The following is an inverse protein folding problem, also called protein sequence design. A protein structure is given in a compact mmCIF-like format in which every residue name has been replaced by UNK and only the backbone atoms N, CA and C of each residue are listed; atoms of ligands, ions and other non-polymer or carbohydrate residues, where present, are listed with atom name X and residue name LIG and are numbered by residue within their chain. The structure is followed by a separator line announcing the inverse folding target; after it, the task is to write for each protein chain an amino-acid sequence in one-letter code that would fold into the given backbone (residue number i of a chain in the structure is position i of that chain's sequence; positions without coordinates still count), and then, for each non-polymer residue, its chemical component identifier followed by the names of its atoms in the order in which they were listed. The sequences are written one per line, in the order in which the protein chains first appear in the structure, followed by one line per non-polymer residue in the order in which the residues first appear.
data_IF_865306933370
#
_entry.id   IF_865306933370
#
_cell.length_a   1.000
_cell.length_b   1.000
_cell.length_c   1.000
_cell.angle_alpha   90.00
_cell.angle_beta   90.00
_cell.angle_gamma   90.00
#
_symmetry.space_group_name_H-M   'P 1'
#
loop_
_entity.id
_entity.type
_entity.pdbx_description
1 polymer ?
#
# COMPACT_ATOMS: atom_id res chain seq x y z
N UNK A 1 -62.07 -18.87 55.06
CA UNK A 1 -60.49 -19.79 55.16
C UNK A 1 -59.99 -19.89 53.54
N UNK A 2 -59.43 -19.04 52.83
CA UNK A 2 -58.91 -18.60 51.69
C UNK A 2 -57.84 -18.86 51.40
N UNK A 3 -56.83 -19.79 50.93
CA UNK A 3 -55.63 -20.67 50.50
C UNK A 3 -55.03 -19.89 49.48
N UNK A 4 -53.85 -18.95 49.55
CA UNK A 4 -53.12 -17.78 48.88
C UNK A 4 -52.34 -19.45 47.72
N UNK A 5 -52.51 -18.95 46.36
CA UNK A 5 -51.56 -19.84 45.65
C UNK A 5 -50.60 -19.19 45.15
N UNK A 6 -49.60 -19.76 45.54
CA UNK A 6 -47.86 -19.01 44.98
C UNK A 6 -47.85 -19.56 43.74
N UNK A 7 -46.82 -17.92 42.50
CA UNK A 7 -46.80 -18.27 41.33
C UNK A 7 -45.36 -19.38 41.62
N UNK A 8 -45.96 -20.12 40.28
CA UNK A 8 -44.98 -21.21 40.44
C UNK A 8 -43.53 -20.73 39.35
N UNK A 9 -42.55 -20.74 39.65
CA UNK A 9 -41.14 -20.64 39.41
C UNK A 9 -41.30 -21.37 37.60
N UNK A 10 -41.10 -20.80 37.16
CA UNK A 10 -40.64 -21.02 35.60
C UNK A 10 -38.98 -21.64 35.47
N UNK A 11 -39.34 -22.93 35.65
CA UNK A 11 -38.17 -23.69 35.11
C UNK A 11 -36.73 -23.33 34.06
N UNK A 12 -36.38 -22.53 34.20
CA UNK A 12 -35.20 -22.37 33.46
C UNK A 12 -34.51 -23.65 32.48
N UNK A 13 -34.96 -23.69 31.61
CA UNK A 13 -34.64 -25.26 30.94
C UNK A 13 -32.77 -24.48 30.34
N UNK A 14 -31.84 -25.12 30.62
CA UNK A 14 -30.58 -25.11 30.52
C UNK A 14 -30.44 -25.47 29.41
N UNK A 15 -29.93 -24.95 27.99
CA UNK A 15 -29.42 -25.01 27.14
C UNK A 15 -28.16 -26.38 26.74
N UNK A 16 -28.22 -26.85 26.22
CA UNK A 16 -27.39 -28.33 26.25
C UNK A 16 -25.73 -27.25 25.51
N UNK A 17 -24.86 -27.84 26.17
CA UNK A 17 -23.20 -27.11 25.35
C UNK A 17 -22.98 -26.89 24.73
N UNK A 18 -23.78 -28.24 23.89
CA UNK A 18 -23.49 -28.33 22.26
C UNK A 18 -24.07 -27.69 21.21
N UNK A 19 -25.66 -27.33 21.75
CA UNK A 19 -26.03 -25.99 20.91
C UNK A 19 -25.59 -25.00 20.95
N UNK A 20 -25.20 -24.31 22.24
CA UNK A 20 -24.43 -23.44 23.09
C UNK A 20 -23.53 -22.75 21.84
N UNK A 21 -22.62 -24.07 21.79
CA UNK A 21 -21.09 -23.97 21.01
C UNK A 21 -21.65 -23.68 19.78
N UNK A 22 -22.07 -24.46 19.05
CA UNK A 22 -23.09 -24.39 17.47
C UNK A 22 -23.69 -23.09 17.19
N UNK A 23 -24.39 -22.40 18.25
CA UNK A 23 -24.51 -20.88 18.10
C UNK A 23 -23.70 -19.87 18.12
N UNK A 24 -22.87 -19.98 19.15
CA UNK A 24 -21.00 -19.49 18.85
C UNK A 24 -20.98 -19.49 17.78
N UNK A 25 -20.62 -20.24 17.02
CA UNK A 25 -19.79 -21.17 15.81
C UNK A 25 -20.03 -20.34 14.58
N UNK A 26 -21.97 -19.96 14.75
CA UNK A 26 -22.76 -19.32 13.60
C UNK A 26 -22.85 -18.25 14.23
N UNK A 27 -22.61 -17.79 15.08
CA UNK A 27 -22.31 -15.93 15.29
C UNK A 27 -21.09 -15.92 14.42
N UNK A 28 -20.05 -16.16 15.02
CA UNK A 28 -18.56 -16.71 14.45
C UNK A 28 -18.62 -16.40 12.94
N UNK A 29 -19.20 -17.30 12.15
CA UNK A 29 -18.99 -17.06 11.00
C UNK A 29 -19.43 -16.24 9.86
N UNK A 30 -21.09 -15.56 10.99
CA UNK A 30 -21.76 -14.17 10.07
C UNK A 30 -21.31 -13.20 10.56
N UNK A 31 -20.18 -12.87 11.90
CA UNK A 31 -19.49 -11.92 12.20
C UNK A 31 -18.14 -12.02 11.03
N UNK A 32 -17.55 -12.73 10.50
CA UNK A 32 -16.75 -13.12 9.39
C UNK A 32 -17.06 -12.79 8.13
N UNK A 33 -18.48 -12.86 7.85
CA UNK A 33 -19.10 -12.50 6.85
C UNK A 33 -19.45 -10.58 6.33
N UNK A 34 -19.16 -9.66 7.55
CA UNK A 34 -19.47 -8.87 7.91
C UNK A 34 -18.65 -8.22 7.38
N UNK A 35 -17.42 -8.26 6.40
CA UNK A 35 -16.90 -6.73 5.58
C UNK A 35 -17.53 -6.38 5.32
N UNK A 36 -17.35 -4.94 5.41
CA UNK A 36 -18.11 -3.75 4.88
C UNK A 36 -17.92 -3.38 4.14
N UNK A 37 -18.46 -3.65 2.55
CA UNK A 37 -19.08 -3.16 1.54
C UNK A 37 -19.20 -1.82 1.40
N UNK A 38 -18.25 -1.26 1.10
CA UNK A 38 -18.29 -0.02 1.29
C UNK A 38 -18.83 0.35 0.02
N UNK A 39 -19.88 0.89 -0.90
CA UNK A 39 -20.17 1.40 -2.00
C UNK A 39 -19.24 2.05 -2.66
N UNK A 40 -18.49 1.13 -4.00
CA UNK A 40 -17.76 2.19 -4.28
C UNK A 40 -18.41 2.96 -5.42
N UNK A 41 -18.53 4.19 -4.61
CA UNK A 41 -19.80 4.99 -5.78
C UNK A 41 -18.37 5.69 -6.73
N UNK A 42 -17.97 5.29 -7.57
CA UNK A 42 -17.48 6.01 -8.99
C UNK A 42 -17.86 5.22 -10.04
N UNK A 43 -18.54 5.71 -10.78
CA UNK A 43 -18.72 5.17 -12.30
C UNK A 43 -17.35 5.65 -12.75
N UNK A 44 -16.37 5.02 -12.87
CA UNK A 44 -14.86 5.20 -12.86
C UNK A 44 -14.99 5.16 -14.17
N UNK A 45 -14.24 5.91 -14.87
CA UNK A 45 -13.92 6.32 -16.66
C UNK A 45 -12.78 5.30 -16.44
N UNK A 46 -11.84 4.20 -17.61
CA UNK A 46 -11.21 3.54 -17.11
C UNK A 46 -10.19 4.77 -17.18
N UNK A 47 -9.27 4.53 -15.84
CA UNK A 47 -7.75 5.45 -15.81
C UNK A 47 -6.79 5.24 -16.69
N UNK A 48 -6.77 6.40 -17.23
CA UNK A 48 -5.97 6.78 -18.42
C UNK A 48 -4.03 6.33 -17.37
N UNK A 49 -3.24 5.65 -17.61
CA UNK A 49 -1.98 5.44 -17.57
C UNK A 49 -1.09 6.15 -18.48
N UNK A 50 0.00 5.88 -18.64
CA UNK A 50 0.92 6.55 -19.87
C UNK A 50 0.96 5.41 -20.61
N UNK A 51 1.14 6.14 -21.98
CA UNK A 51 0.69 4.94 -23.31
C UNK A 51 1.95 3.75 -23.57
N UNK A 52 3.02 4.27 -23.26
CA UNK A 52 4.05 3.43 -22.93
C UNK A 52 5.00 3.52 -21.74
N UNK A 53 5.96 2.70 -21.15
CA UNK A 53 6.95 2.95 -20.52
C UNK A 53 7.89 1.99 -21.04
N UNK A 54 9.06 3.10 -20.88
CA UNK A 54 10.42 2.14 -20.94
C UNK A 54 10.87 1.74 -20.13
N UNK A 55 10.82 0.30 -19.45
CA UNK A 55 11.41 0.32 -18.76
C UNK A 55 12.82 0.57 -17.82
N UNK A 56 14.01 0.73 -18.90
CA UNK A 56 15.63 1.08 -18.80
C UNK A 56 15.62 2.09 -18.70
N UNK A 57 14.32 2.96 -18.52
CA UNK A 57 14.73 5.00 -17.98
C UNK A 57 14.17 4.49 -16.61
N UNK A 58 12.86 3.65 -16.72
CA UNK A 58 11.93 4.08 -15.47
C UNK A 58 13.19 3.51 -14.66
N UNK A 59 13.40 2.09 -14.63
CA UNK A 59 14.68 1.88 -13.82
C UNK A 59 15.32 2.52 -13.13
N UNK A 60 16.20 2.18 -11.77
CA UNK A 60 16.69 2.51 -10.90
C UNK A 60 16.27 3.39 -9.69
N UNK A 61 16.62 4.42 -8.91
CA UNK A 61 16.75 5.01 -7.84
C UNK A 61 15.27 6.26 -8.00
N UNK A 62 14.34 5.69 -7.07
CA UNK A 62 12.92 6.69 -6.58
C UNK A 62 12.97 7.00 -5.37
N UNK A 63 12.67 8.53 -4.98
CA UNK A 63 12.42 8.86 -3.60
C UNK A 63 10.98 8.93 -3.69
N UNK A 64 10.68 8.70 -2.74
CA UNK A 64 8.74 8.98 -2.24
C UNK A 64 8.80 10.43 -2.04
N UNK A 65 7.68 10.97 -2.56
CA UNK A 65 7.34 12.79 -1.68
C UNK A 65 6.63 12.72 -1.93
N UNK A 66 5.67 12.07 -1.78
CA UNK A 66 3.84 11.99 -1.51
C UNK A 66 3.89 10.25 -1.21
N UNK A 67 2.76 10.23 -0.56
CA UNK A 67 1.70 9.02 -0.24
C UNK A 67 0.47 9.15 -0.08
N UNK A 68 -0.18 8.30 -0.58
CA UNK A 68 -2.21 8.31 0.05
C UNK A 68 -2.09 6.91 0.46
N UNK A 69 -3.35 7.10 1.28
CA UNK A 69 -4.27 6.00 1.39
C UNK A 69 -3.58 5.06 2.59
N UNK A 70 -4.11 4.41 3.15
CA UNK A 70 -3.34 3.19 4.20
C UNK A 70 -2.61 2.41 3.09
N UNK A 71 -1.19 2.53 3.18
CA UNK A 71 0.05 1.68 2.77
C UNK A 71 0.30 0.32 4.35
N UNK A 72 -0.54 -0.86 3.65
CA UNK A 72 0.25 -2.12 5.03
C UNK A 72 1.47 -1.80 5.53
N UNK A 73 2.23 -1.67 4.04
CA UNK A 73 3.48 -2.07 4.03
C UNK A 73 4.20 -1.45 4.78
N UNK A 74 3.88 -0.52 5.07
CA UNK A 74 4.56 1.38 5.30
C UNK A 74 4.55 1.57 6.98
N UNK A 75 3.60 0.13 7.73
CA UNK A 75 3.70 0.17 9.12
C UNK A 75 5.62 0.23 10.04
N UNK A 76 4.91 1.81 10.15
CA UNK A 76 6.75 1.88 11.22
C UNK A 76 7.63 2.98 10.32
N UNK A 77 7.58 3.41 8.91
CA UNK A 77 8.08 4.28 7.76
C UNK A 77 7.57 5.15 8.11
N UNK A 78 8.78 6.19 8.87
CA UNK A 78 8.43 7.33 9.10
C UNK A 78 9.08 8.67 8.30
N UNK A 79 10.33 8.10 7.59
CA UNK A 79 11.33 9.09 6.77
C UNK A 79 12.06 8.36 5.82
N UNK A 80 12.52 9.01 4.51
CA UNK A 80 13.63 8.40 3.96
C UNK A 80 12.80 7.02 3.13
N UNK A 81 11.91 7.04 2.70
CA UNK A 81 11.73 6.12 1.17
C UNK A 81 12.27 6.25 0.62
N UNK A 82 12.64 5.42 -0.01
CA UNK A 82 13.66 5.24 -1.61
C UNK A 82 13.08 3.77 -1.88
N UNK A 83 12.98 3.44 -2.97
CA UNK A 83 12.68 2.26 -4.34
C UNK A 83 14.02 2.33 -5.38
N UNK A 84 14.65 1.31 -5.40
CA UNK A 84 15.40 0.72 -6.04
C UNK A 84 14.25 -0.16 -7.11
N UNK A 85 14.13 0.03 -8.30
CA UNK A 85 13.61 -0.88 -9.09
C UNK A 85 14.24 -1.36 -10.58
N UNK A 86 14.81 -2.40 -10.68
CA UNK A 86 15.51 -2.91 -11.38
C UNK A 86 14.78 -3.84 -12.50
N UNK A 87 14.59 -3.84 -13.91
CA UNK A 87 13.78 -4.18 -14.82
C UNK A 87 14.30 -5.49 -14.69
N UNK A 88 13.87 -6.58 -15.66
CA UNK A 88 13.90 -8.00 -15.54
C UNK A 88 12.92 -8.49 -16.67
N UNK A 89 13.25 -9.55 -17.26
CA UNK A 89 13.18 -10.34 -18.65
C UNK A 89 11.31 -10.29 -18.19
N UNK A 90 10.89 -10.24 -19.53
CA UNK A 90 9.41 -10.10 -19.53
C UNK A 90 8.97 -8.87 -18.61
N UNK A 91 9.06 -7.91 -18.90
CA UNK A 91 8.85 -6.54 -18.52
C UNK A 91 8.31 -6.53 -16.64
N UNK A 92 8.97 -6.90 -15.99
CA UNK A 92 8.29 -7.32 -14.84
C UNK A 92 9.81 -6.15 -14.19
N UNK A 93 9.19 -5.72 -12.80
CA UNK A 93 10.20 -4.73 -11.68
C UNK A 93 10.62 -5.53 -10.78
N UNK A 94 12.09 -5.83 -10.44
CA UNK A 94 12.40 -6.22 -9.18
C UNK A 94 12.35 -5.00 -7.97
N UNK A 95 11.66 -5.09 -6.78
CA UNK A 95 11.85 -3.87 -6.13
C UNK A 95 12.12 -3.86 -5.14
N UNK A 96 12.91 -3.54 -4.46
CA UNK A 96 13.91 -3.13 -3.06
C UNK A 96 13.05 -1.70 -2.54
N UNK A 97 12.41 -1.64 -1.78
CA UNK A 97 12.01 -0.12 -1.03
C UNK A 97 12.77 -0.32 0.64
N UNK A 98 13.48 0.73 1.05
CA UNK A 98 13.94 1.21 2.26
C UNK A 98 13.14 2.53 3.01
N UNK A 99 13.40 2.56 3.91
CA UNK A 99 12.95 3.79 5.01
C UNK A 99 13.67 3.76 6.27
N UNK A 100 13.56 5.12 7.30
CA UNK A 100 13.87 5.05 8.39
C UNK A 100 12.25 4.91 9.49
N UNK A 101 12.37 4.02 10.40
CA UNK A 101 11.92 3.64 11.46
C UNK A 101 11.77 4.88 12.84
N UNK A 102 10.75 4.73 13.41
CA UNK A 102 10.87 6.02 15.00
C UNK A 102 12.17 5.59 15.39
N UNK A 103 12.27 4.33 15.10
CA UNK A 103 13.76 4.01 16.41
C UNK A 103 14.57 3.95 16.37
N UNK A 104 14.91 4.71 14.73
CA UNK A 104 16.06 4.99 13.75
C UNK A 104 16.89 3.73 13.37
N UNK A 105 16.20 2.42 13.32
CA UNK A 105 16.67 1.43 12.68
C UNK A 105 15.95 1.47 10.79
N UNK A 106 16.63 0.82 9.76
CA UNK A 106 16.21 0.82 9.01
C UNK A 106 15.38 -0.23 8.05
N UNK A 107 14.31 0.09 7.91
CA UNK A 107 13.20 -1.30 7.17
C UNK A 107 13.71 -1.73 5.81
N UNK A 108 13.54 -2.92 5.58
CA UNK A 108 14.00 -2.91 3.71
C UNK A 108 12.75 -4.32 3.32
N UNK A 109 12.11 -3.73 2.48
CA UNK A 109 10.87 -4.72 1.72
C UNK A 109 10.99 -5.26 0.03
N UNK A 110 11.09 -5.97 0.17
CA UNK A 110 11.56 -6.70 -1.76
C UNK A 110 10.44 -7.06 -2.14
N UNK A 111 9.70 -6.65 -2.98
CA UNK A 111 8.81 -6.92 -3.94
C UNK A 111 9.18 -7.19 -5.31
N UNK A 112 8.04 -7.65 -5.80
CA UNK A 112 7.89 -7.77 -7.05
C UNK A 112 7.11 -7.35 -8.00
N UNK A 113 7.29 -6.37 -9.29
CA UNK A 113 5.71 -5.66 -10.02
C UNK A 113 6.38 -6.79 -11.50
N UNK A 114 4.60 -7.16 -11.89
CA UNK A 114 4.21 -8.06 -12.56
C UNK A 114 3.44 -6.84 -14.00
N UNK A 115 3.97 -6.76 -14.63
CA UNK A 115 3.29 -5.89 -16.11
C UNK A 115 1.61 -6.66 -16.14
N UNK A 116 0.52 -5.36 -16.07
CA UNK A 116 -0.66 -5.77 -16.30
C UNK A 116 -1.13 -4.95 -17.87
N UNK A 117 -0.33 -4.68 -18.29
CA UNK A 117 -0.68 -3.86 -19.74
C UNK A 117 0.47 -2.68 -19.81
N UNK A 118 0.29 -1.72 -20.22
CA UNK A 118 0.73 -0.10 -20.51
C UNK A 118 0.95 0.31 -19.14
N UNK A 119 2.11 0.23 -18.49
CA UNK A 119 2.82 1.19 -17.25
C UNK A 119 1.79 0.91 -16.33
N UNK A 120 0.62 -0.28 -16.33
CA UNK A 120 0.54 -0.90 -15.31
C UNK A 120 1.06 -1.91 -14.73
N UNK A 121 1.12 -2.38 -13.58
CA UNK A 121 1.77 -3.27 -12.72
C UNK A 121 1.20 -3.65 -11.37
N UNK A 122 0.79 -5.56 -11.21
CA UNK A 122 0.57 -5.63 -9.75
C UNK A 122 1.63 -5.60 -9.08
N UNK A 123 1.91 -5.35 -7.95
CA UNK A 123 2.82 -5.17 -6.95
C UNK A 123 2.94 -6.75 -5.83
N UNK A 124 3.84 -7.27 -5.32
CA UNK A 124 3.58 -8.25 -4.46
C UNK A 124 4.98 -8.24 -3.86
N UNK A 125 4.94 -7.66 -2.26
CA UNK A 125 5.91 -7.49 -1.03
C UNK A 125 5.65 -8.70 -0.42
N UNK A 126 4.94 -9.66 -0.36
CA UNK A 126 5.35 -11.00 0.02
C UNK A 126 6.72 -11.61 -0.34
N UNK A 127 6.94 -12.59 0.60
CA UNK A 127 8.83 -13.29 0.47
C UNK A 127 8.14 -14.38 -1.07
N UNK A 128 9.12 -14.39 -1.70
CA UNK A 128 8.95 -15.41 -3.16
C UNK A 128 8.63 -16.79 -3.30
N UNK A 129 8.30 -17.00 -2.30
CA UNK A 129 7.62 -18.47 -2.22
C UNK A 129 6.40 -18.18 -1.24
N UNK A 130 5.48 -17.53 -1.17
CA UNK A 130 4.26 -16.79 -1.09
C UNK A 130 3.92 -16.01 -2.29
N UNK A 131 4.64 -15.14 -2.90
CA UNK A 131 4.13 -14.34 -3.86
C UNK A 131 2.71 -14.91 -5.22
N UNK A 132 3.20 -16.46 -5.09
CA UNK A 132 1.96 -16.96 -5.66
C UNK A 132 0.42 -16.59 -5.07
N UNK A 133 -0.02 -16.57 -4.00
CA UNK A 133 -1.14 -15.97 -3.12
C UNK A 133 -1.69 -14.75 -3.81
N UNK A 134 -3.24 -14.45 -4.12
CA UNK A 134 -3.88 -13.65 -4.57
C UNK A 134 -3.67 -12.27 -3.54
N UNK A 135 -3.68 -13.02 -2.14
CA UNK A 135 -3.42 -11.46 -1.22
C UNK A 135 -2.54 -10.61 -0.95
N UNK A 136 -2.50 -9.74 -0.81
CA UNK A 136 -0.94 -8.57 -0.43
C UNK A 136 -0.90 -8.27 -1.80
N UNK A 137 -1.80 -8.43 -2.95
CA UNK A 137 -1.42 -7.82 -3.79
C UNK A 137 -1.72 -6.17 -4.56
N UNK A 138 -0.97 -5.60 -5.34
CA UNK A 138 -1.08 -3.91 -5.00
C UNK A 138 -1.00 -3.33 -6.19
N UNK A 139 -2.19 -2.66 -6.93
CA UNK A 139 -2.09 -1.87 -8.09
C UNK A 139 -0.45 -0.86 -8.16
N UNK A 140 0.16 -0.34 -9.29
CA UNK A 140 1.12 0.16 -9.37
C UNK A 140 0.55 0.97 -10.94
N UNK A 141 0.02 1.70 -10.91
CA UNK A 141 -0.85 2.35 -12.24
C UNK A 141 -0.11 3.78 -12.32
N UNK A 142 1.22 3.76 -13.19
CA UNK A 142 1.68 4.68 -13.85
C UNK A 142 0.98 6.17 -14.48
N UNK A 143 0.32 6.75 -13.55
CA UNK A 143 -0.98 7.85 -14.26
C UNK A 143 -0.28 9.30 -14.77
N UNK A 144 0.43 9.86 -14.46
CA UNK A 144 2.17 10.74 -15.15
C UNK A 144 3.08 10.66 -14.71
N UNK A 145 3.99 10.68 -15.73
CA UNK A 145 5.40 10.31 -15.77
C UNK A 145 6.12 11.69 -16.90
N UNK A 146 7.05 12.63 -16.15
CA UNK A 146 7.58 13.35 -17.08
C UNK A 146 8.35 12.68 -18.16
N UNK A 147 8.68 13.63 -19.45
CA UNK A 147 9.18 12.75 -20.18
C UNK A 147 11.06 12.59 -19.95
N UNK A 148 11.48 12.78 -19.09
CA UNK A 148 13.06 13.19 -18.62
C UNK A 148 12.49 12.04 -17.50
N UNK A 149 11.99 11.10 -17.29
CA UNK A 149 11.73 10.18 -16.36
C UNK A 149 12.23 10.37 -14.86
N UNK A 150 11.92 12.11 -14.19
CA UNK A 150 12.18 12.36 -13.18
C UNK A 150 11.19 12.32 -12.13
N UNK A 151 10.01 12.40 -12.69
CA UNK A 151 8.80 12.58 -11.51
C UNK A 151 8.14 11.72 -11.81
N UNK A 152 7.32 10.56 -11.18
CA UNK A 152 6.20 9.84 -11.44
C UNK A 152 5.13 9.48 -10.73
N UNK A 153 3.86 9.61 -10.44
CA UNK A 153 2.78 9.05 -10.16
C UNK A 153 2.25 8.04 -10.05
N UNK A 154 1.60 7.03 -9.21
CA UNK A 154 1.33 5.93 -9.16
C UNK A 154 0.11 6.01 -8.27
N UNK A 155 -1.28 5.40 -9.00
CA UNK A 155 -2.16 5.57 -8.60
C UNK A 155 -2.79 4.41 -8.07
N UNK A 156 -3.87 3.38 -8.06
CA UNK A 156 -4.73 2.36 -8.11
C UNK A 156 -5.14 2.13 -9.46
N UNK A 157 -6.12 1.18 -9.37
CA UNK A 157 -7.25 0.55 -10.34
C UNK A 157 -8.62 2.05 -11.05
N UNK A 158 -8.76 2.29 -9.18
CA UNK A 158 -9.98 3.28 -9.23
C UNK A 158 -9.58 4.88 -9.56
N UNK A 159 -8.04 4.83 -9.74
CA UNK A 159 -7.06 6.31 -9.68
C UNK A 159 -6.99 7.14 -8.73
N UNK A 160 -7.27 6.29 -7.41
CA UNK A 160 -6.79 7.04 -5.72
C UNK A 160 -5.18 7.08 -5.75
N UNK A 161 -4.43 8.20 -5.73
CA UNK A 161 -3.14 8.72 -5.99
C UNK A 161 -2.55 7.66 -4.81
N UNK A 162 -1.76 6.81 -4.85
CA UNK A 162 -0.79 5.84 -4.10
C UNK A 162 0.29 6.92 -3.77
N UNK A 163 0.91 6.91 -4.72
CA UNK A 163 2.24 7.92 -4.52
C UNK A 163 3.15 8.25 -5.55
N UNK A 164 3.68 9.73 -5.20
CA UNK A 164 4.64 10.21 -6.14
C UNK A 164 6.03 10.31 -5.99
N UNK A 165 6.60 10.03 -6.98
CA UNK A 165 7.93 9.64 -6.83
C UNK A 165 8.80 10.70 -7.42
N UNK A 166 10.22 10.86 -7.15
CA UNK A 166 11.19 11.74 -8.01
C UNK A 166 12.23 10.99 -7.83
N UNK A 167 13.30 11.60 -8.93
CA UNK A 167 15.12 11.05 -9.45
C UNK A 167 15.66 11.57 -8.39
N UNK A 168 14.83 12.81 -7.77
CA UNK A 168 15.81 13.80 -6.61
C UNK A 168 14.90 13.63 -5.10
N UNK A 169 15.83 13.43 -3.62
CA UNK A 169 14.67 13.56 -2.82
C UNK A 169 14.39 14.70 -2.25
N UNK A 170 14.14 15.72 -2.88
CA UNK A 170 13.28 17.11 -2.88
C UNK A 170 12.97 17.15 -4.07
N UNK A 171 11.92 18.24 -4.43
CA UNK A 171 11.45 19.24 -5.32
C UNK A 171 11.11 20.63 -4.97
N UNK A 172 11.63 21.74 -6.04
CA UNK A 172 11.13 22.61 -6.12
C UNK A 172 9.59 22.67 -5.35
N UNK A 173 9.28 23.59 -4.65
CA UNK A 173 7.72 24.21 -4.22
C UNK A 173 7.05 24.38 -5.21
N UNK A 174 7.26 25.53 -5.86
CA UNK A 174 6.53 25.95 -7.46
C UNK A 174 6.42 24.63 -8.02
N UNK A 175 7.03 23.48 -8.37
CA UNK A 175 7.56 22.73 -9.01
C UNK A 175 6.29 21.38 -8.80
N UNK A 176 6.44 21.03 -7.70
CA UNK A 176 5.71 20.39 -6.40
C UNK A 176 3.45 20.63 -7.05
N UNK A 177 3.76 22.47 -6.52
CA UNK A 177 2.50 22.57 -6.17
C UNK A 177 1.93 22.62 -7.82
N UNK A 178 2.72 22.79 -8.78
CA UNK A 178 2.34 23.01 -10.63
C UNK A 178 1.84 21.36 -10.55
N UNK A 179 2.60 20.14 -10.65
CA UNK A 179 2.71 19.02 -10.74
C UNK A 179 1.18 18.72 -9.94
N UNK A 180 1.08 18.96 -8.60
CA UNK A 180 -0.70 18.89 -8.14
C UNK A 180 -1.84 19.66 -8.63
N UNK A 181 -1.13 20.39 -9.20
CA UNK A 181 -2.15 21.43 -9.88
C UNK A 181 -2.74 20.70 -11.73
N UNK A 182 -1.33 20.26 -12.41
CA UNK A 182 -2.10 19.25 -13.35
C UNK A 182 -2.27 18.37 -12.76
N UNK A 183 -2.36 17.66 -11.64
CA UNK A 183 -3.22 16.01 -11.95
C UNK A 183 -4.59 16.40 -11.26
N UNK A 184 -4.50 17.35 -10.42
CA UNK A 184 -6.44 18.41 -10.04
C UNK A 184 -6.69 18.43 -11.79
N UNK A 185 -6.27 19.07 -12.57
CA UNK A 185 -6.92 19.30 -14.00
C UNK A 185 -7.56 18.28 -14.79
N UNK A 186 -6.64 17.29 -14.26
CA UNK A 186 -7.42 15.68 -15.11
C UNK A 186 -7.85 15.11 -14.25
N UNK A 187 -8.46 15.20 -13.18
CA UNK A 187 -9.19 14.82 -12.58
C UNK A 187 -9.43 14.01 -11.14
N UNK A 188 -7.72 13.92 -10.96
CA UNK A 188 -7.82 13.02 -9.76
C UNK A 188 -7.65 13.97 -8.22
N UNK A 189 -7.85 13.14 -7.41
CA UNK A 189 -7.95 13.71 -5.75
C UNK A 189 -6.68 13.69 -5.34
N UNK A 190 -5.98 14.60 -5.09
CA UNK A 190 -4.66 14.81 -4.53
C UNK A 190 -4.77 15.63 -3.24
N UNK A 191 -6.11 16.07 -2.50
CA UNK A 191 -5.87 16.70 -1.07
C UNK A 191 -5.64 15.38 -0.38
N UNK A 192 -5.67 14.35 -0.01
CA UNK A 192 -5.44 12.81 0.76
C UNK A 192 -3.94 13.11 0.57
N UNK A 193 -3.34 13.01 -0.14
CA UNK A 193 -1.75 12.98 -0.21
C UNK A 193 -0.95 13.52 0.78
N UNK A 194 -0.15 12.75 1.48
CA UNK A 194 0.87 13.52 2.28
C UNK A 194 1.97 13.51 2.28
N UNK A 195 2.95 14.34 2.60
CA UNK A 195 4.20 14.65 1.78
C UNK A 195 4.66 13.65 2.84
N UNK A 196 6.28 13.19 1.90
CA UNK A 196 7.31 12.39 2.80
C UNK A 196 8.46 13.22 3.01
N UNK A 197 8.97 12.90 4.33
CA UNK A 197 10.22 13.55 4.57
C UNK A 197 11.34 12.82 4.26
N UNK A 198 12.56 13.73 3.32
CA UNK A 198 13.91 13.11 3.06
C UNK A 198 14.85 13.68 3.55
N UNK A 199 15.07 13.12 5.04
CA UNK A 199 16.13 13.67 5.86
C UNK A 199 17.64 13.58 5.56
N UNK A 200 18.01 12.22 5.51
CA UNK A 200 19.31 11.61 5.48
C UNK A 200 20.04 11.89 4.10
N UNK A 201 19.28 12.69 2.78
CA UNK A 201 20.13 12.98 2.02
C UNK A 201 20.36 14.48 1.76
N UNK A 202 19.77 15.67 2.63
CA UNK A 202 20.44 16.64 2.89
C UNK A 202 21.75 16.52 3.36
N UNK A 203 22.45 15.68 4.15
CA UNK A 203 24.26 15.49 4.19
C UNK A 203 24.87 15.11 3.02
N UNK A 204 24.33 14.16 1.64
CA UNK A 204 25.14 13.56 0.92
C UNK A 204 25.85 12.45 1.31
N UNK A 205 26.04 11.34 0.13
CA UNK A 205 25.20 10.37 -0.84
C UNK A 205 25.10 9.19 -0.03
N UNK A 206 23.87 8.60 -0.29
CA UNK A 206 23.79 7.10 -0.46
C UNK A 206 21.89 7.32 -1.22
N UNK A 207 22.12 6.63 -2.50
CA UNK A 207 21.73 5.38 -2.28
C UNK A 207 22.00 4.70 -3.99
N UNK A 208 22.18 3.52 -3.52
CA UNK A 208 22.25 2.22 -4.41
C UNK A 208 21.85 1.66 -3.49
N UNK A 209 20.77 1.66 -3.56
CA UNK A 209 19.54 1.15 -2.36
C UNK A 209 20.02 1.08 -1.13
N UNK A 210 20.91 2.25 -0.90
CA UNK A 210 21.84 2.22 0.35
C UNK A 210 22.50 1.39 0.30
N UNK A 211 23.23 1.21 -0.43
CA UNK A 211 23.93 -0.42 -0.83
C UNK A 211 24.08 -2.09 0.02
N UNK A 212 22.89 -2.59 -0.46
CA UNK A 212 22.50 -4.04 -0.16
C UNK A 212 22.30 -4.46 1.13
N UNK A 213 21.72 -4.07 1.79
CA UNK A 213 21.46 -4.54 3.08
C UNK A 213 21.41 -6.08 3.43
N UNK A 214 21.76 -6.92 4.25
CA UNK A 214 21.71 -7.26 5.53
C UNK A 214 22.68 -7.39 6.59
N UNK A 215 22.26 -7.41 8.22
CA UNK A 215 23.13 -7.77 9.48
C UNK A 215 21.74 -7.84 10.02
N UNK A 216 21.22 -9.32 10.41
CA UNK A 216 20.97 -9.93 11.52
C UNK A 216 21.76 -11.12 11.77
N UNK A 217 22.39 -11.69 12.68
CA UNK A 217 22.07 -11.95 14.31
C UNK A 217 23.52 -11.73 15.24
N UNK A 218 23.52 -11.67 16.49
CA UNK A 218 22.83 -12.97 17.16
C UNK A 218 21.86 -11.99 18.11
N UNK A 219 20.93 -12.89 18.12
CA UNK A 219 20.01 -12.19 19.82
C UNK A 219 18.48 -13.19 19.84
N UNK A 220 18.77 -14.35 19.94
CA UNK A 220 18.28 -15.66 21.10
C UNK A 220 18.19 -17.16 20.05
#
# INVERSE_FOLDING_TARGET
MHRLVSPSTLSQRRVPRGVQMLLLLAALLMAAAGAVLHPANATAGAIDTVPALDLGRYGGVWYELAHGGPQPGRRGCVTDVVTQMRPEPGQRLQLTQLCRRLDGRTATLRGLALPQGPARFEVSWLPAGLRWLPAGRQDHWVVALDPQYRVTVISDRHGALQRVLAREPQVQPEAYAALMAHLRSRGFEVGHLVPTLQVSTQAGPRPAVWAAAPAQAPGA
#
